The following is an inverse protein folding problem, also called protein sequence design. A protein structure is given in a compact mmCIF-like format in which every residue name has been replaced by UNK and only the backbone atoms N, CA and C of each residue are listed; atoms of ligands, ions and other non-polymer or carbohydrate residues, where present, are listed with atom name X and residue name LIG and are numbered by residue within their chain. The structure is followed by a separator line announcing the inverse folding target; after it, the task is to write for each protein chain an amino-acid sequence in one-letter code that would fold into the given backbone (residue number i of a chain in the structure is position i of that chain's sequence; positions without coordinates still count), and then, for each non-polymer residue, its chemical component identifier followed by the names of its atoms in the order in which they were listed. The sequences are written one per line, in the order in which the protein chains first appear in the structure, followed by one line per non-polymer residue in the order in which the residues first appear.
data_IF_642427200671
#
_entry.id   IF_642427200671
#
_cell.length_a   1.000
_cell.length_b   1.000
_cell.length_c   1.000
_cell.angle_alpha   90.00
_cell.angle_beta   90.00
_cell.angle_gamma   90.00
#
_symmetry.space_group_name_H-M   'P 1'
#
loop_
_entity.id
_entity.type
_entity.pdbx_description
1 polymer ?
#
# COMPACT_ATOMS: atom_id res chain seq x y z
N UNK A 1 4.22 -31.03 -34.08
CA UNK A 1 4.36 -31.50 -32.83
C UNK A 1 5.18 -30.41 -31.99
N UNK A 2 4.50 -29.09 -31.17
CA UNK A 2 4.87 -27.92 -31.34
C UNK A 2 5.57 -27.83 -30.12
N UNK A 3 6.81 -26.72 -30.15
CA UNK A 3 7.54 -26.29 -29.79
C UNK A 3 7.55 -26.30 -28.24
N UNK A 4 6.48 -25.85 -27.90
CA UNK A 4 6.22 -25.61 -26.46
C UNK A 4 6.19 -26.83 -25.34
N UNK A 5 6.39 -27.95 -26.32
CA UNK A 5 6.33 -29.52 -25.19
C UNK A 5 7.45 -29.40 -25.19
N UNK A 6 8.53 -28.65 -25.71
CA UNK A 6 10.19 -29.30 -25.40
C UNK A 6 10.63 -27.97 -24.62
N UNK A 7 10.08 -27.29 -24.46
CA UNK A 7 10.36 -25.98 -23.83
C UNK A 7 9.80 -25.77 -22.56
N UNK A 8 9.02 -26.29 -22.61
CA UNK A 8 8.28 -26.75 -21.09
C UNK A 8 9.39 -28.00 -20.11
N UNK A 9 9.76 -28.95 -20.88
CA UNK A 9 10.59 -30.13 -20.56
C UNK A 9 11.86 -29.47 -20.21
N UNK A 10 12.68 -28.25 -20.51
CA UNK A 10 13.86 -27.89 -20.32
C UNK A 10 13.57 -27.15 -19.13
N UNK A 11 12.63 -26.98 -18.77
CA UNK A 11 12.28 -25.15 -17.83
C UNK A 11 12.12 -26.49 -16.31
N UNK A 12 11.47 -27.41 -16.27
CA UNK A 12 11.31 -28.24 -14.70
C UNK A 12 12.10 -28.73 -13.87
N UNK A 13 13.28 -28.60 -14.47
CA UNK A 13 14.65 -29.04 -13.60
C UNK A 13 14.95 -27.77 -12.54
N UNK A 14 14.46 -26.22 -13.13
CA UNK A 14 14.84 -24.52 -12.11
C UNK A 14 13.43 -24.25 -11.98
N UNK A 15 13.23 -24.29 -10.82
CA UNK A 15 12.29 -23.63 -9.70
C UNK A 15 12.12 -22.00 -10.16
N UNK A 16 12.98 -21.55 -10.95
CA UNK A 16 13.24 -19.83 -10.87
C UNK A 16 12.82 -19.25 -12.38
N UNK A 17 12.26 -20.32 -13.27
CA UNK A 17 11.32 -20.07 -14.42
C UNK A 17 10.13 -20.43 -14.49
N UNK A 18 9.58 -19.83 -15.19
CA UNK A 18 7.86 -19.49 -15.45
C UNK A 18 7.75 -20.00 -17.32
N UNK A 19 6.87 -20.33 -17.32
CA UNK A 19 6.66 -20.18 -18.80
C UNK A 19 5.25 -19.09 -19.04
N UNK A 20 5.30 -17.76 -19.54
CA UNK A 20 3.84 -17.29 -19.86
C UNK A 20 4.15 -16.88 -21.06
N UNK A 21 2.67 -17.07 -21.84
CA UNK A 21 2.27 -17.33 -23.39
C UNK A 21 3.76 -17.84 -24.83
N UNK A 22 4.30 -18.58 -24.20
CA UNK A 22 5.32 -19.43 -25.22
C UNK A 22 6.53 -18.46 -24.85
N UNK A 23 6.66 -17.60 -23.66
CA UNK A 23 8.32 -17.07 -23.57
C UNK A 23 8.81 -17.62 -22.23
N UNK A 24 9.82 -17.53 -21.82
CA UNK A 24 10.46 -18.24 -20.91
C UNK A 24 10.37 -17.14 -19.87
N UNK A 25 10.23 -17.03 -18.78
CA UNK A 25 10.14 -15.64 -17.88
C UNK A 25 11.51 -16.33 -16.72
N UNK A 26 12.36 -15.43 -16.44
CA UNK A 26 13.46 -15.69 -15.21
C UNK A 26 13.10 -14.75 -14.06
N UNK A 27 12.71 -15.21 -12.77
CA UNK A 27 12.11 -14.61 -11.75
C UNK A 27 13.53 -13.92 -11.01
N UNK A 28 14.30 -14.51 -11.10
CA UNK A 28 16.03 -14.21 -10.71
C UNK A 28 16.40 -12.96 -11.06
N UNK A 29 16.13 -12.73 -12.91
CA UNK A 29 16.86 -11.86 -13.30
C UNK A 29 15.78 -10.53 -14.07
N UNK A 30 14.52 -11.50 -13.38
CA UNK A 30 13.05 -10.13 -14.03
C UNK A 30 13.22 -10.29 -15.35
N UNK A 31 13.53 -10.82 -16.71
CA UNK A 31 14.22 -10.98 -18.23
C UNK A 31 13.29 -11.85 -18.43
N UNK A 32 12.65 -11.55 -19.81
CA UNK A 32 12.19 -12.89 -20.64
C UNK A 32 12.98 -13.14 -21.32
N UNK A 33 13.06 -14.14 -21.80
CA UNK A 33 14.11 -15.28 -22.68
C UNK A 33 13.02 -15.91 -23.67
N UNK A 34 13.35 -15.04 -25.17
CA UNK A 34 12.41 -15.48 -26.19
C UNK A 34 13.39 -16.79 -26.42
N UNK A 35 12.99 -17.73 -26.07
CA UNK A 35 13.52 -19.40 -26.50
C UNK A 35 12.51 -20.44 -27.17
N UNK A 36 13.47 -20.14 -28.17
CA UNK A 36 12.78 -21.64 -29.38
C UNK A 36 13.85 -22.68 -28.78
N UNK A 37 14.73 -22.75 -27.95
CA UNK A 37 15.64 -23.99 -28.21
C UNK A 37 16.58 -23.43 -26.62
N UNK A 38 16.65 -25.13 -26.15
CA UNK A 38 17.09 -25.30 -24.57
C UNK A 38 18.21 -24.63 -24.22
N UNK A 39 18.93 -24.17 -25.36
CA UNK A 39 20.81 -23.96 -25.31
C UNK A 39 21.12 -22.58 -24.61
N UNK A 40 19.45 -21.47 -25.10
CA UNK A 40 19.53 -20.53 -24.39
C UNK A 40 19.08 -20.19 -23.03
N UNK A 41 18.67 -21.10 -22.47
CA UNK A 41 17.87 -21.49 -20.82
C UNK A 41 19.28 -21.54 -20.57
N UNK A 42 19.98 -22.98 -20.88
CA UNK A 42 21.47 -23.37 -20.31
C UNK A 42 21.84 -21.75 -20.15
N UNK A 43 22.42 -21.02 -21.40
CA UNK A 43 23.37 -19.71 -21.29
C UNK A 43 22.92 -18.88 -20.25
N UNK A 44 21.92 -18.71 -20.16
CA UNK A 44 21.07 -17.96 -19.07
C UNK A 44 21.75 -18.41 -17.75
N UNK A 45 21.10 -19.54 -17.37
CA UNK A 45 22.12 -19.95 -15.81
C UNK A 45 23.16 -19.72 -15.91
N UNK A 46 23.90 -19.94 -17.02
CA UNK A 46 25.42 -19.44 -16.79
C UNK A 46 26.10 -18.20 -16.88
N UNK A 47 25.27 -17.25 -17.08
CA UNK A 47 25.52 -16.04 -17.10
C UNK A 47 26.13 -15.17 -15.62
N UNK A 48 27.11 -14.50 -15.68
CA UNK A 48 27.63 -13.96 -14.80
C UNK A 48 26.07 -12.92 -14.00
N UNK A 49 25.28 -12.33 -14.53
CA UNK A 49 24.06 -11.59 -13.86
C UNK A 49 23.30 -12.66 -13.43
N UNK A 50 23.03 -13.80 -14.01
CA UNK A 50 22.31 -14.66 -13.09
C UNK A 50 22.66 -15.61 -12.13
N UNK A 51 24.20 -15.71 -11.89
CA UNK A 51 25.20 -16.48 -10.43
C UNK A 51 24.79 -15.37 -9.63
N UNK A 52 25.38 -14.10 -10.23
CA UNK A 52 25.67 -12.92 -9.13
C UNK A 52 24.02 -12.28 -8.09
N UNK A 53 22.88 -12.49 -9.34
CA UNK A 53 21.64 -12.71 -8.57
C UNK A 53 20.79 -13.68 -7.71
N UNK A 54 21.11 -14.48 -8.37
CA UNK A 54 20.71 -16.11 -7.84
C UNK A 54 21.57 -16.15 -6.10
N UNK A 55 22.48 -16.44 -5.54
CA UNK A 55 23.19 -16.09 -4.83
C UNK A 55 22.70 -14.50 -3.55
N UNK A 56 21.97 -13.83 -4.66
CA UNK A 56 21.73 -12.65 -3.44
C UNK A 56 20.01 -13.20 -2.98
N UNK A 57 19.25 -14.16 -3.78
CA UNK A 57 17.82 -14.52 -3.34
C UNK A 57 17.91 -15.26 -2.38
N UNK A 58 18.93 -16.14 -2.48
CA UNK A 58 18.84 -17.44 -1.66
C UNK A 58 19.84 -17.10 -0.09
N UNK A 59 20.09 -15.90 0.25
CA UNK A 59 21.23 -15.23 1.24
C UNK A 59 20.80 -14.33 1.65
N UNK A 60 19.38 -12.86 1.11
CA UNK A 60 19.14 -12.27 2.24
C UNK A 60 17.48 -12.42 1.86
N UNK A 61 16.47 -12.85 2.90
CA UNK A 61 15.24 -12.23 2.72
C UNK A 61 14.43 -10.83 2.78
N UNK A 62 15.34 -10.16 1.85
CA UNK A 62 14.41 -9.07 1.79
C UNK A 62 13.82 -9.15 -0.03
N UNK A 63 12.88 -9.65 0.56
CA UNK A 63 11.49 -9.78 -0.32
C UNK A 63 10.94 -7.76 -0.21
N UNK A 64 11.25 -7.31 -1.56
CA UNK A 64 10.93 -6.06 -1.98
C UNK A 64 9.19 -5.89 -1.43
N UNK A 65 8.72 -5.32 -0.01
CA UNK A 65 7.42 -5.35 -0.10
C UNK A 65 6.97 -5.33 -1.09
N UNK A 66 5.76 -5.83 -1.65
CA UNK A 66 4.73 -6.03 -2.79
C UNK A 66 3.84 -4.22 -2.07
N UNK A 67 3.64 -3.54 -3.40
CA UNK A 67 3.08 -2.26 -3.04
C UNK A 67 2.12 -2.11 -2.13
N UNK A 68 0.76 -3.51 -2.35
CA UNK A 68 0.00 -3.33 -1.34
C UNK A 68 0.55 -3.46 0.46
N UNK A 69 1.73 -4.13 0.69
CA UNK A 69 2.59 -4.00 1.88
C UNK A 69 2.78 -2.56 2.03
N UNK A 70 3.29 -2.05 1.31
CA UNK A 70 3.69 -0.59 1.99
C UNK A 70 2.43 0.51 2.00
N UNK A 71 1.19 0.24 1.63
CA UNK A 71 0.19 1.18 2.27
C UNK A 71 0.22 0.48 3.16
N UNK A 72 0.06 -1.14 3.57
CA UNK A 72 -0.66 -1.18 5.06
C UNK A 72 0.68 -0.65 6.23
N UNK A 73 1.77 -0.91 5.67
CA UNK A 73 2.68 -0.32 6.78
C UNK A 73 2.63 0.89 7.28
N UNK A 74 2.24 2.43 6.40
CA UNK A 74 1.56 3.19 7.11
C UNK A 74 0.35 3.52 7.86
N UNK A 75 -0.55 2.43 8.18
CA UNK A 75 -1.30 1.99 9.04
C UNK A 75 -0.88 1.86 10.21
N UNK A 76 0.42 1.21 10.81
CA UNK A 76 0.60 1.35 12.21
C UNK A 76 1.33 2.46 12.36
N UNK A 77 1.98 3.60 11.79
CA UNK A 77 2.18 4.87 12.28
C UNK A 77 0.87 5.58 12.50
N UNK A 78 0.04 5.41 11.84
CA UNK A 78 -1.47 6.08 11.80
C UNK A 78 -2.47 6.12 12.88
N UNK A 79 -2.49 5.49 13.84
CA UNK A 79 -3.36 5.27 14.71
C UNK A 79 -3.56 6.82 15.53
N UNK A 80 -2.42 7.21 16.00
CA UNK A 80 -2.54 9.14 16.38
C UNK A 80 -2.50 9.72 15.43
N UNK A 81 -1.81 9.51 14.85
CA UNK A 81 -1.80 10.67 13.43
C UNK A 81 -3.31 10.75 12.82
N UNK A 82 -4.78 9.58 12.40
CA UNK A 82 -5.79 9.20 12.59
C UNK A 82 -6.70 10.03 13.68
N UNK A 83 -6.38 9.74 15.05
CA UNK A 83 -6.81 10.28 15.95
C UNK A 83 -6.78 11.76 16.05
N UNK A 84 -5.87 12.65 15.77
CA UNK A 84 -5.29 14.41 15.64
C UNK A 84 -6.18 14.28 14.40
N UNK A 85 -6.59 13.63 13.56
CA UNK A 85 -7.79 14.10 12.63
C UNK A 85 -8.66 14.18 12.60
N UNK A 86 -9.69 13.20 13.34
CA UNK A 86 -10.92 12.90 13.83
C UNK A 86 -10.90 14.35 15.27
N UNK A 87 -10.08 14.30 15.90
CA UNK A 87 -9.93 15.68 17.01
C UNK A 87 -10.04 16.89 16.95
N UNK A 88 -9.47 17.18 15.49
CA UNK A 88 -9.24 18.37 14.48
C UNK A 88 -10.64 18.48 14.05
N UNK A 89 -10.83 17.73 13.45
CA UNK A 89 -12.29 17.82 12.64
C UNK A 89 -13.59 17.80 13.49
N UNK A 90 -13.66 16.89 14.69
CA UNK A 90 -14.84 17.49 16.28
C UNK A 90 -14.79 18.98 16.20
N UNK A 91 -13.23 18.62 16.96
CA UNK A 91 -13.32 20.49 17.75
C UNK A 91 -13.50 21.31 16.64
N UNK A 92 -13.23 21.65 15.50
CA UNK A 92 -14.08 22.62 14.55
C UNK A 92 -15.24 22.78 14.48
N UNK A 93 -15.61 21.35 14.36
CA UNK A 93 -17.30 21.17 14.03
C UNK A 93 -18.00 21.67 15.11
N UNK A 94 -17.78 21.04 16.08
CA UNK A 94 -18.69 21.80 18.20
C UNK A 94 -18.18 23.12 17.69
N UNK A 95 -17.34 23.31 17.17
CA UNK A 95 -17.08 25.21 17.67
C UNK A 95 -17.94 25.70 16.41
N UNK A 96 -18.37 25.28 15.78
CA UNK A 96 -19.16 25.95 14.27
C UNK A 96 -18.18 26.39 13.37
N UNK A 97 -16.96 25.96 13.49
CA UNK A 97 -15.79 26.75 13.17
C UNK A 97 -16.00 25.85 11.21
N UNK A 98 -15.76 26.31 10.30
CA UNK A 98 -15.88 25.87 9.02
C UNK A 98 -14.56 25.29 8.67
N UNK A 99 -14.44 24.26 8.14
CA UNK A 99 -13.16 23.31 7.21
C UNK A 99 -12.73 24.19 6.47
N UNK A 100 -13.04 24.96 5.71
CA UNK A 100 -12.60 25.98 5.06
C UNK A 100 -11.67 26.77 5.57
N UNK A 101 -11.36 26.94 6.81
CA UNK A 101 -10.51 27.71 7.28
C UNK A 101 -9.28 27.00 7.36
N UNK A 102 -8.73 25.93 7.38
CA UNK A 102 -8.08 25.36 7.69
C UNK A 102 -7.35 25.40 5.90
N UNK A 103 -7.95 25.73 4.80
CA UNK A 103 -7.12 25.88 3.75
C UNK A 103 -6.14 27.80 3.77
N UNK A 104 -6.25 27.97 4.90
CA UNK A 104 -5.71 29.58 5.18
C UNK A 104 -4.35 29.37 5.30
N UNK A 105 -3.47 29.51 4.70
CA UNK A 105 -1.88 29.25 5.00
C UNK A 105 -1.45 29.50 6.62
N UNK A 106 -1.58 30.86 6.95
CA UNK A 106 -1.30 30.96 7.70
C UNK A 106 -1.81 30.43 9.33
N UNK A 107 -3.18 29.89 9.52
CA UNK A 107 -3.81 29.27 10.39
C UNK A 107 -3.45 27.75 10.34
N UNK A 108 -2.88 27.09 9.07
CA UNK A 108 -2.26 25.64 8.71
C UNK A 108 -0.71 26.06 9.61
N UNK A 109 -0.13 27.17 9.00
CA UNK A 109 1.03 27.33 9.60
C UNK A 109 1.31 26.89 10.93
N UNK A 110 0.51 27.95 11.87
CA UNK A 110 0.04 27.82 12.98
C UNK A 110 -0.10 27.07 13.69
N UNK A 111 -0.96 25.70 13.42
CA UNK A 111 -1.15 24.83 14.03
C UNK A 111 -0.41 23.67 13.31
N UNK A 112 0.68 23.50 12.17
CA UNK A 112 1.64 22.64 12.26
C UNK A 112 2.52 22.97 13.25
N UNK A 113 2.95 24.69 13.37
CA UNK A 113 3.61 24.88 14.44
C UNK A 113 3.85 24.42 15.87
N UNK A 114 2.79 24.63 16.45
CA UNK A 114 2.34 23.99 17.55
C UNK A 114 1.69 22.91 17.93
N UNK A 115 1.26 21.76 16.84
CA UNK A 115 0.85 20.53 17.32
C UNK A 115 1.48 19.97 16.74
N UNK A 116 2.93 19.92 15.83
CA UNK A 116 3.66 18.88 15.23
C UNK A 116 3.46 18.00 14.18
N UNK A 117 2.10 18.31 13.99
CA UNK A 117 1.15 16.98 13.18
C UNK A 117 1.29 18.33 11.30
N UNK A 118 1.44 17.11 10.69
CA UNK A 118 1.14 17.74 9.52
C UNK A 118 -0.50 17.75 9.20
N UNK A 119 -0.69 18.83 8.71
CA UNK A 119 -2.31 19.59 8.86
C UNK A 119 -3.21 18.95 7.57
N UNK A 120 -4.25 18.35 7.43
CA UNK A 120 -5.13 17.38 6.55
C UNK A 120 -5.66 18.68 6.31
N UNK A 121 -5.85 19.05 5.05
CA UNK A 121 -6.50 20.05 3.99
C UNK A 121 -7.67 19.38 4.05
N UNK A 122 -8.55 20.73 3.47
CA UNK A 122 -10.34 21.11 3.66
C UNK A 122 -10.64 19.65 3.38
N UNK A 123 -10.01 19.14 2.11
CA UNK A 123 -11.18 18.14 1.21
C UNK A 123 -10.50 17.09 1.92
N UNK A 124 -9.17 16.81 2.46
CA UNK A 124 -8.64 15.57 2.84
C UNK A 124 -9.93 15.57 4.07
N UNK A 125 -10.14 15.78 4.89
CA UNK A 125 -10.70 15.80 6.23
C UNK A 125 -12.57 15.76 5.93
N UNK A 126 -12.89 16.50 4.68
CA UNK A 126 -14.69 15.93 4.10
C UNK A 126 -14.78 14.59 3.60
N UNK A 127 -13.22 14.08 3.10
CA UNK A 127 -13.93 12.90 2.73
C UNK A 127 -13.49 11.85 3.41
N UNK A 128 -12.94 11.76 4.97
CA UNK A 128 -12.05 10.83 5.60
C UNK A 128 -13.03 11.12 6.85
N UNK A 129 -12.99 12.18 7.31
CA UNK A 129 -13.12 12.58 8.74
C UNK A 129 -15.04 13.12 8.87
N UNK A 130 -15.16 13.62 8.47
CA UNK A 130 -16.54 14.34 8.32
C UNK A 130 -17.68 13.18 8.77
N UNK A 131 -17.96 11.76 8.07
CA UNK A 131 -18.76 10.94 8.27
C UNK A 131 -18.36 9.73 9.31
N UNK A 132 -17.15 10.00 9.65
CA UNK A 132 -16.98 9.50 10.97
C UNK A 132 -17.99 10.48 12.29
N UNK A 133 -17.81 11.33 12.61
CA UNK A 133 -18.31 12.42 13.22
C UNK A 133 -19.61 12.52 13.04
N UNK A 134 -19.93 12.32 11.73
CA UNK A 134 -21.86 12.88 12.23
C UNK A 134 -22.09 11.71 13.02
N UNK A 135 -21.64 10.56 12.13
CA UNK A 135 -22.15 8.89 12.91
C UNK A 135 -21.73 8.97 14.31
N UNK A 136 -20.70 9.43 14.90
CA UNK A 136 -20.65 9.18 16.02
C UNK A 136 -21.24 10.27 16.88
N UNK A 137 -22.08 11.30 16.53
CA UNK A 137 -23.17 12.24 16.94
C UNK A 137 -24.66 11.65 16.93
N UNK A 138 -24.63 10.89 15.98
CA UNK A 138 -25.96 10.55 15.32
C UNK A 138 -26.05 9.02 16.40
N UNK A 139 -24.87 8.11 16.87
CA UNK A 139 -25.09 7.57 17.09
C UNK A 139 -25.37 8.00 19.02
N UNK A 140 -24.86 9.30 19.81
CA UNK A 140 -24.65 9.13 21.01
C UNK A 140 -26.06 10.14 20.95
N UNK A 141 -26.62 10.84 20.46
CA UNK A 141 -28.09 11.11 20.32
C UNK A 141 -28.69 10.25 20.54
N UNK A 142 -28.80 8.94 19.46
CA UNK A 142 -29.87 7.79 19.71
C UNK A 142 -29.88 6.87 20.92
N UNK A 143 -28.19 7.43 21.23
CA UNK A 143 -28.24 6.01 23.05
C UNK A 143 -29.12 7.11 23.79
N UNK A 144 -28.72 8.86 23.76
CA UNK A 144 -29.62 9.43 24.51
C UNK A 144 -30.79 9.29 24.77
N UNK A 145 -31.58 8.96 23.77
CA UNK A 145 -33.36 8.81 22.87
C UNK A 145 -33.42 7.29 23.92
N UNK A 146 -32.85 6.03 23.33
CA UNK A 146 -33.43 5.06 23.87
C UNK A 146 -32.74 5.25 25.17
N UNK A 147 -31.89 5.60 25.84
CA UNK A 147 -32.05 5.55 27.54
C UNK A 147 -33.27 5.98 28.08
N UNK A 148 -33.57 7.27 27.60
CA UNK A 148 -34.22 7.85 28.38
C UNK A 148 -35.94 7.84 27.89
N UNK A 149 -36.12 6.47 26.89
CA UNK A 149 -37.54 5.55 26.67
C UNK A 149 -37.64 4.80 27.15
N UNK A 150 -36.38 3.84 27.86
CA UNK A 150 -36.60 2.77 28.97
C UNK A 150 -36.00 3.21 30.55
N UNK A 151 -36.44 4.44 30.52
CA UNK A 151 -36.97 4.84 31.96
C UNK A 151 -38.16 5.09 32.01
#
# INVERSE_FOLDING_TARGET
MSNDIKVSMCIKPFPEFSMDMGKVFCSVCSKIIISEKRFLILQHVKTASHVAKQGKVTSEGKKQPSISKCFQSNVAKSSSALDFRQDLCRALVTSNIPLSKLSNDNFQFFLQKYCKFNIPIERTLRRTEIDYVYSSVLNSIILEIVNNHFL
#
